data_IF_450635207490
#
_entry.id   IF_450635207490
#
_cell.length_a   1.000
_cell.length_b   1.000
_cell.length_c   1.000
_cell.angle_alpha   90.00
_cell.angle_beta   90.00
_cell.angle_gamma   90.00
#
_symmetry.space_group_name_H-M   'P 1'
#
loop_
_entity.id
_entity.type
_entity.pdbx_description
1 polymer ?
#
# COMPACT_ATOMS: atom_id res chain seq x y z
N UNK A 1 -33.00 -62.82 8.67
CA UNK A 1 -33.47 -61.64 9.72
C UNK A 1 -33.31 -60.42 8.73
N UNK A 2 -34.07 -59.48 8.98
CA UNK A 2 -34.73 -58.85 7.50
C UNK A 2 -34.06 -57.08 7.72
N UNK A 3 -33.12 -56.80 6.83
CA UNK A 3 -33.53 -55.15 6.30
C UNK A 3 -32.66 -54.83 5.28
N UNK A 4 -33.01 -54.70 4.17
CA UNK A 4 -33.38 -53.80 3.30
C UNK A 4 -32.87 -52.30 4.23
N UNK A 5 -31.67 -51.70 2.60
CA UNK A 5 -32.19 -50.36 2.27
C UNK A 5 -31.70 -49.98 0.82
N UNK A 6 -32.33 -49.67 -0.57
CA UNK A 6 -32.56 -49.51 -1.84
C UNK A 6 -31.35 -48.65 -2.66
N UNK A 7 -31.17 -49.46 -3.93
CA UNK A 7 -31.63 -49.21 -5.41
C UNK A 7 -30.77 -47.77 -5.98
N UNK A 8 -30.42 -47.57 -6.20
CA UNK A 8 -30.80 -47.14 -8.09
C UNK A 8 -29.46 -47.48 -9.08
N UNK A 9 -29.73 -48.15 -9.96
CA UNK A 9 -29.07 -47.68 -11.43
C UNK A 9 -29.72 -46.91 -12.26
N UNK A 10 -28.73 -46.02 -12.99
CA UNK A 10 -28.67 -45.52 -14.29
C UNK A 10 -27.60 -45.43 -14.70
N UNK A 11 -27.48 -46.43 -16.48
CA UNK A 11 -26.61 -46.55 -17.28
C UNK A 11 -27.01 -45.67 -18.55
N UNK A 12 -26.87 -44.29 -18.70
CA UNK A 12 -26.69 -44.26 -20.14
C UNK A 12 -26.07 -42.90 -20.52
N UNK A 13 -24.87 -42.69 -21.29
CA UNK A 13 -24.30 -43.13 -22.39
C UNK A 13 -23.31 -42.55 -23.16
N UNK A 14 -22.36 -43.01 -23.38
CA UNK A 14 -21.12 -42.52 -23.95
C UNK A 14 -21.29 -41.88 -25.66
N UNK A 15 -20.99 -40.56 -25.90
CA UNK A 15 -20.75 -40.03 -27.07
C UNK A 15 -20.44 -39.06 -26.78
N UNK A 16 -19.20 -38.52 -27.38
CA UNK A 16 -18.21 -37.82 -28.17
C UNK A 16 -19.13 -36.99 -29.19
N UNK A 17 -19.14 -35.59 -28.93
CA UNK A 17 -19.10 -34.91 -30.07
C UNK A 17 -18.13 -33.72 -29.62
N UNK A 18 -17.07 -32.97 -30.36
CA UNK A 18 -16.46 -32.32 -30.83
C UNK A 18 -17.19 -30.88 -30.90
N UNK A 19 -16.16 -30.07 -30.23
CA UNK A 19 -16.06 -28.75 -31.24
C UNK A 19 -15.68 -27.47 -30.55
N UNK A 20 -14.85 -26.74 -30.28
CA UNK A 20 -14.06 -25.27 -30.15
C UNK A 20 -14.25 -24.98 -28.96
N UNK A 21 -13.47 -23.59 -28.85
CA UNK A 21 -13.27 -23.02 -27.69
C UNK A 21 -13.71 -21.80 -27.44
N UNK A 22 -14.95 -21.43 -26.63
CA UNK A 22 -15.04 -20.30 -26.28
C UNK A 22 -14.35 -19.32 -25.00
N UNK A 23 -14.10 -18.82 -24.79
CA UNK A 23 -13.25 -18.16 -24.29
C UNK A 23 -14.89 -17.34 -23.18
N UNK A 24 -14.59 -17.62 -22.00
CA UNK A 24 -15.49 -17.17 -21.03
C UNK A 24 -14.49 -16.02 -20.28
N UNK A 25 -14.32 -14.95 -21.12
CA UNK A 25 -13.97 -13.89 -20.53
C UNK A 25 -14.92 -13.11 -19.47
N UNK A 26 -14.33 -13.69 -18.26
CA UNK A 26 -15.29 -12.95 -17.14
C UNK A 26 -15.31 -11.26 -17.24
N UNK A 27 -16.20 -11.13 -18.13
CA UNK A 27 -16.40 -9.66 -18.32
C UNK A 27 -17.03 -9.00 -16.82
N UNK A 28 -15.66 -7.67 -16.47
CA UNK A 28 -15.71 -6.46 -16.48
C UNK A 28 -17.27 -6.22 -15.36
N UNK A 29 -17.00 -6.49 -14.20
CA UNK A 29 -17.86 -5.58 -13.43
C UNK A 29 -16.91 -4.41 -13.42
N UNK A 30 -17.00 -3.21 -13.82
CA UNK A 30 -16.54 -2.11 -13.98
C UNK A 30 -17.26 -1.80 -12.38
N UNK A 31 -16.33 -1.18 -11.39
CA UNK A 31 -16.75 -0.44 -10.72
C UNK A 31 -16.16 1.19 -11.08
N UNK A 32 -17.39 1.97 -11.50
CA UNK A 32 -17.61 3.27 -11.98
C UNK A 32 -16.97 3.97 -10.77
N UNK A 33 -15.69 4.25 -10.26
CA UNK A 33 -15.19 5.39 -9.56
C UNK A 33 -14.80 6.38 -10.72
N UNK A 34 -16.09 7.08 -11.16
CA UNK A 34 -15.74 8.49 -11.57
C UNK A 34 -14.48 9.26 -10.98
N UNK A 35 -13.29 9.37 -12.05
CA UNK A 35 -11.77 10.33 -12.05
C UNK A 35 -12.50 11.57 -12.07
N UNK A 36 -12.84 12.03 -11.02
CA UNK A 36 -13.25 13.35 -10.89
C UNK A 36 -12.68 14.60 -11.86
N UNK A 37 -12.84 14.41 -13.26
CA UNK A 37 -12.09 15.29 -13.97
C UNK A 37 -11.80 16.71 -13.06
N UNK A 38 -11.13 16.74 -12.22
CA UNK A 38 -10.89 18.58 -11.61
C UNK A 38 -9.93 18.28 -10.33
N UNK A 39 -9.43 17.12 -10.42
CA UNK A 39 -8.52 17.44 -9.28
C UNK A 39 -7.24 17.53 -9.72
N UNK A 40 -6.57 18.32 -9.65
CA UNK A 40 -5.02 18.56 -10.32
C UNK A 40 -4.42 16.98 -9.84
N UNK A 41 -3.66 16.57 -11.23
CA UNK A 41 -3.04 15.19 -11.15
C UNK A 41 -1.69 15.48 -9.62
N UNK A 42 -1.87 14.54 -8.91
CA UNK A 42 -1.16 14.90 -7.53
C UNK A 42 0.70 14.40 -8.60
N UNK A 43 1.59 15.86 -8.32
CA UNK A 43 2.81 15.18 -8.88
C UNK A 43 2.97 14.01 -8.34
N UNK A 44 3.32 12.90 -9.27
CA UNK A 44 4.33 12.04 -9.05
C UNK A 44 5.77 12.29 -9.00
N UNK A 45 6.40 12.21 -8.01
CA UNK A 45 7.85 12.33 -7.64
C UNK A 45 8.31 11.27 -6.78
N UNK A 46 9.88 11.32 -7.44
CA UNK A 46 10.78 10.23 -6.66
C UNK A 46 11.53 11.10 -5.42
N UNK A 47 11.82 12.36 -5.25
CA UNK A 47 12.15 13.61 -4.64
C UNK A 47 11.07 14.49 -4.38
N UNK A 48 10.42 14.52 -2.98
CA UNK A 48 9.82 15.40 -2.47
C UNK A 48 10.43 16.60 -1.04
N UNK A 49 10.22 17.86 -1.71
CA UNK A 49 10.95 18.41 -1.09
C UNK A 49 9.84 19.78 -0.15
N UNK A 50 10.16 19.52 1.18
CA UNK A 50 8.94 20.71 2.14
C UNK A 50 9.63 21.96 1.89
N UNK A 51 9.49 22.85 1.58
CA UNK A 51 9.62 24.63 1.68
C UNK A 51 9.03 25.43 3.02
N UNK A 52 9.37 25.89 3.30
CA UNK A 52 8.60 26.35 4.57
C UNK A 52 7.50 26.95 4.67
N UNK A 53 7.18 27.74 3.58
CA UNK A 53 5.94 28.68 3.15
C UNK A 53 4.37 27.98 2.56
N UNK A 54 4.11 27.00 2.11
CA UNK A 54 3.02 26.39 1.19
C UNK A 54 2.94 24.76 2.04
N UNK A 55 1.88 24.42 2.21
CA UNK A 55 1.34 23.15 2.61
C UNK A 55 1.12 22.10 1.09
N UNK A 56 2.11 21.50 0.72
CA UNK A 56 2.25 20.59 -0.46
C UNK A 56 1.71 18.70 -0.38
N UNK A 57 0.99 18.55 -1.25
CA UNK A 57 0.84 17.18 -1.13
C UNK A 57 1.62 16.58 -2.05
N UNK A 58 2.34 15.80 -2.43
CA UNK A 58 2.91 14.94 -3.31
C UNK A 58 2.96 13.13 -3.14
N UNK A 59 2.89 12.70 -4.04
CA UNK A 59 2.53 11.33 -4.03
C UNK A 59 3.92 10.78 -4.69
N UNK A 60 4.10 9.76 -4.13
CA UNK A 60 5.06 9.14 -5.01
C UNK A 60 4.68 7.05 -5.34
N UNK A 61 5.39 6.60 -6.48
CA UNK A 61 4.79 5.15 -6.42
C UNK A 61 6.16 4.23 -6.38
N UNK A 62 5.62 2.98 -5.12
CA UNK A 62 7.17 2.23 -5.29
C UNK A 62 6.75 1.53 -5.71
N UNK A 63 7.58 0.90 -6.70
CA UNK A 63 7.09 -0.77 -7.48
C UNK A 63 8.68 -1.34 -7.84
N UNK A 64 8.82 -2.83 -8.23
CA UNK A 64 10.24 -3.46 -8.73
C UNK A 64 10.96 -2.86 -9.27
N UNK A 65 10.35 -1.98 -9.94
CA UNK A 65 11.49 -1.15 -10.82
C UNK A 65 11.59 0.91 -10.17
N UNK A 66 10.50 0.95 -9.73
CA UNK A 66 11.22 2.01 -8.43
C UNK A 66 11.39 1.83 -7.34
N UNK A 67 12.42 1.32 -6.86
CA UNK A 67 12.02 1.10 -5.59
C UNK A 67 12.90 2.12 -4.33
N UNK A 68 12.52 3.39 -4.89
CA UNK A 68 13.55 4.77 -3.70
C UNK A 68 12.50 5.43 -3.59
N UNK A 69 12.40 6.26 -2.76
CA UNK A 69 11.78 7.48 -2.53
C UNK A 69 12.47 8.33 -1.74
N UNK A 70 12.40 9.20 -1.81
CA UNK A 70 13.62 10.66 -0.49
C UNK A 70 12.20 11.97 -0.37
N UNK A 71 12.14 12.23 0.41
CA UNK A 71 11.39 12.99 1.44
C UNK A 71 12.90 14.53 1.89
N UNK A 72 12.29 15.11 1.77
CA UNK A 72 13.42 16.54 2.14
C UNK A 72 12.96 17.36 2.79
N UNK A 73 13.21 17.59 4.30
CA UNK A 73 12.45 18.58 5.26
C UNK A 73 13.13 19.78 5.23
N UNK A 74 12.83 21.42 4.99
CA UNK A 74 13.61 22.42 5.42
C UNK A 74 14.14 22.36 7.04
N UNK A 75 14.93 23.13 7.62
CA UNK A 75 15.31 22.98 8.95
C UNK A 75 14.13 23.35 10.02
N UNK A 76 14.28 22.85 11.34
CA UNK A 76 14.12 23.38 12.50
C UNK A 76 12.97 24.19 12.35
N UNK A 77 11.71 24.20 12.86
CA UNK A 77 11.14 22.85 13.94
C UNK A 77 10.39 22.17 13.49
N UNK A 78 10.95 22.16 11.86
CA UNK A 78 9.95 20.49 11.34
C UNK A 78 10.28 19.19 10.80
N UNK A 79 9.66 18.29 12.20
CA UNK A 79 10.15 16.80 12.49
C UNK A 79 9.15 15.71 11.31
N UNK A 80 9.41 15.07 10.57
CA UNK A 80 8.44 14.24 10.10
C UNK A 80 7.81 13.59 11.16
N UNK A 81 6.37 13.21 10.67
CA UNK A 81 5.40 12.45 11.55
C UNK A 81 4.91 11.46 10.51
N UNK A 82 4.60 10.57 10.99
CA UNK A 82 4.89 10.17 12.62
C UNK A 82 6.76 10.30 12.38
N UNK A 83 7.33 9.40 13.26
CA UNK A 83 8.49 9.15 13.71
C UNK A 83 9.18 8.09 12.78
N UNK A 84 9.21 8.51 11.11
CA UNK A 84 9.51 7.49 10.36
C UNK A 84 10.56 6.77 10.34
N UNK A 85 11.85 7.42 11.01
CA UNK A 85 13.03 6.05 11.23
C UNK A 85 12.56 4.81 12.35
N UNK A 86 11.55 4.84 13.08
CA UNK A 86 11.07 3.47 13.49
C UNK A 86 10.18 3.03 13.01
N UNK A 87 9.99 3.02 11.79
CA UNK A 87 8.85 2.13 10.55
C UNK A 87 8.03 2.43 11.19
N UNK A 88 7.23 3.37 11.15
CA UNK A 88 5.72 3.59 10.91
C UNK A 88 5.46 4.33 10.06
N UNK A 89 4.18 4.74 9.71
CA UNK A 89 3.75 5.75 8.76
C UNK A 89 2.29 5.99 8.87
N UNK A 90 1.81 7.37 8.95
CA UNK A 90 0.48 7.57 8.74
C UNK A 90 -0.88 6.31 8.16
N UNK A 91 -1.56 6.06 8.33
CA UNK A 91 -2.80 6.02 7.27
C UNK A 91 -3.51 6.87 6.67
N UNK A 92 -3.82 5.91 5.84
CA UNK A 92 -4.56 7.19 4.70
C UNK A 92 -5.92 7.71 5.43
N UNK A 93 -5.93 9.16 5.18
CA UNK A 93 -7.03 9.60 5.26
C UNK A 93 -7.77 10.88 6.13
N UNK A 94 -6.17 10.79 6.96
CA UNK A 94 -5.92 11.85 8.05
C UNK A 94 -5.55 12.77 7.54
N UNK A 95 -6.67 13.93 7.93
CA UNK A 95 -6.52 15.23 7.75
C UNK A 95 -5.82 16.32 8.15
N UNK A 96 -4.76 15.84 9.46
CA UNK A 96 -4.22 16.67 9.90
C UNK A 96 -2.85 15.52 10.24
N UNK A 97 -1.68 15.90 9.99
CA UNK A 97 -0.86 15.34 10.74
C UNK A 97 -0.32 14.99 12.26
N UNK A 98 -0.74 15.76 12.70
CA UNK A 98 -0.46 15.86 14.45
C UNK A 98 -1.37 14.82 14.90
N UNK A 99 -2.80 14.53 14.32
CA UNK A 99 -4.03 13.98 14.81
C UNK A 99 -3.44 12.03 14.72
N UNK A 100 -1.87 11.91 13.65
CA UNK A 100 -1.37 10.93 13.42
C UNK A 100 -0.01 10.03 14.83
N UNK A 101 -0.48 9.13 15.62
CA UNK A 101 -0.03 8.86 16.49
C UNK A 101 0.69 7.92 16.48
N UNK A 102 1.90 7.67 17.10
CA UNK A 102 2.64 6.80 17.89
C UNK A 102 1.75 5.26 18.32
N UNK A 103 2.34 4.02 17.76
CA UNK A 103 1.15 3.42 18.65
C UNK A 103 1.89 3.01 19.71
N UNK A 104 1.00 3.10 21.26
CA UNK A 104 1.24 3.01 22.43
C UNK A 104 1.07 1.80 23.29
N UNK A 105 0.40 0.86 22.67
CA UNK A 105 0.23 -0.19 23.20
C UNK A 105 -1.65 -0.37 23.77
N UNK A 106 -2.28 0.77 23.74
CA UNK A 106 -3.30 1.14 24.04
C UNK A 106 -4.30 0.38 22.03
N UNK A 107 -5.51 -0.04 22.03
CA UNK A 107 -5.67 0.00 21.04
C UNK A 107 -6.44 0.56 19.98
N UNK A 108 -5.26 0.76 18.65
CA UNK A 108 -5.09 1.05 17.50
C UNK A 108 -6.46 1.36 16.84
N UNK A 109 -6.65 3.31 16.92
CA UNK A 109 -7.81 3.82 16.23
C UNK A 109 -7.23 4.51 14.72
N UNK A 110 -8.05 4.79 13.85
CA UNK A 110 -8.23 5.22 12.76
C UNK A 110 -6.98 5.80 12.62
N UNK A 111 -6.46 6.47 13.69
CA UNK A 111 -5.28 7.73 13.31
C UNK A 111 -3.65 7.34 13.93
N UNK A 112 -3.96 6.09 14.38
CA UNK A 112 -2.40 5.55 14.80
C UNK A 112 -2.02 4.90 14.22
N UNK A 113 -0.20 5.26 13.82
CA UNK A 113 0.52 5.19 12.58
C UNK A 113 0.67 3.65 12.21
N UNK A 114 0.56 3.10 11.45
CA UNK A 114 0.68 1.75 11.07
C UNK A 114 2.37 1.55 10.66
N UNK A 115 2.61 0.18 11.10
CA UNK A 115 4.02 -0.66 10.48
C UNK A 115 3.87 -0.48 9.26
N UNK A 116 5.29 -0.08 8.35
CA UNK A 116 5.23 -0.13 7.38
C UNK A 116 5.56 -1.61 6.36
N UNK A 117 6.28 -2.23 7.13
CA UNK A 117 6.82 -3.74 6.68
C UNK A 117 5.07 -4.38 6.97
N UNK A 118 4.30 -4.48 7.78
CA UNK A 118 3.08 -5.07 7.63
C UNK A 118 2.32 -4.49 6.57
N UNK A 119 2.36 -3.17 6.07
CA UNK A 119 1.57 -2.73 5.17
C UNK A 119 2.03 -3.45 4.01
N UNK A 120 3.45 -3.69 4.14
CA UNK A 120 4.27 -4.53 2.65
C UNK A 120 3.73 -5.80 2.47
N UNK A 121 2.96 -6.44 3.50
CA UNK A 121 2.58 -7.53 3.46
C UNK A 121 3.91 -8.73 4.70
N UNK A 122 5.02 -8.30 5.11
CA UNK A 122 5.60 -8.80 6.16
C UNK A 122 5.43 -8.47 7.45
N UNK A 123 6.13 -9.16 8.49
CA UNK A 123 5.58 -9.14 9.24
C UNK A 123 6.51 -7.82 10.15
N UNK A 124 6.20 -7.25 11.23
CA UNK A 124 6.53 -6.24 11.97
C UNK A 124 7.80 -5.92 12.29
N UNK A 125 8.63 -6.65 12.78
CA UNK A 125 10.13 -6.70 13.07
C UNK A 125 10.52 -7.79 11.75
N UNK A 126 11.97 -7.64 11.06
CA UNK A 126 12.86 -6.60 11.43
C UNK A 126 11.64 -5.34 10.49
N UNK A 127 11.86 -3.93 11.14
CA UNK A 127 10.95 -3.26 10.57
C UNK A 127 11.49 -2.75 9.39
N UNK A 128 10.48 -2.66 8.06
CA UNK A 128 10.99 -1.50 7.10
C UNK A 128 10.63 0.27 7.42
N UNK A 129 11.82 0.68 7.13
CA UNK A 129 12.03 1.70 7.73
C UNK A 129 12.91 3.17 6.78
N UNK A 130 12.25 4.05 7.43
CA UNK A 130 13.07 5.04 6.46
C UNK A 130 14.55 5.29 7.46
N UNK A 131 16.10 5.86 6.32
CA UNK A 131 17.07 6.47 6.69
C UNK A 131 16.60 7.65 6.44
N UNK A 132 17.17 8.39 8.06
CA UNK A 132 17.64 9.27 8.11
C UNK A 132 19.06 10.35 7.75
N UNK A 133 19.33 11.53 6.60
CA UNK A 133 20.61 11.57 6.58
C UNK A 133 20.34 13.27 5.94
N UNK A 134 21.97 13.54 6.43
CA UNK A 134 21.55 15.68 6.46
C UNK A 134 21.93 15.45 4.54
N UNK A 135 20.99 16.65 4.00
CA UNK A 135 21.11 16.82 2.52
C UNK A 135 22.85 17.42 2.43
N UNK A 136 23.63 16.91 1.00
CA UNK A 136 24.58 17.41 0.54
C UNK A 136 24.85 19.04 0.39
N UNK A 137 23.41 19.68 -0.22
CA UNK A 137 23.26 21.01 -0.92
C UNK A 137 22.57 21.65 -0.49
N UNK A 138 21.79 21.50 1.04
CA UNK A 138 20.61 21.89 1.57
C UNK A 138 20.63 21.81 2.89
N UNK A 139 20.02 22.73 3.46
CA UNK A 139 20.16 22.64 4.78
C UNK A 139 18.60 21.61 5.26
N UNK A 140 18.89 21.38 6.41
CA UNK A 140 17.69 20.44 6.78
C UNK A 140 17.63 18.66 7.30
N UNK A 141 16.71 18.03 7.16
CA UNK A 141 16.87 16.76 6.92
C UNK A 141 16.29 15.75 5.99
N UNK A 142 16.96 14.84 5.42
CA UNK A 142 16.31 14.12 4.22
C UNK A 142 16.09 12.56 4.99
N UNK A 143 15.08 11.81 4.31
CA UNK A 143 14.78 10.88 4.49
C UNK A 143 14.60 9.82 3.34
N UNK A 144 15.28 8.53 3.12
CA UNK A 144 14.90 7.52 2.05
C UNK A 144 14.76 6.65 2.84
N UNK A 145 13.66 6.04 1.47
CA UNK A 145 12.73 5.11 1.98
C UNK A 145 13.15 3.84 0.85
N UNK A 146 14.09 2.47 0.85
CA UNK A 146 14.12 1.86 -0.57
C UNK A 146 13.28 0.73 0.22
N UNK A 147 12.47 0.00 -1.09
CA UNK A 147 11.80 -1.15 -0.66
C UNK A 147 13.32 -2.15 -0.46
N UNK A 148 13.02 -3.23 0.61
CA UNK A 148 13.83 -4.77 0.23
C UNK A 148 13.77 -5.23 -1.05
N UNK A 149 15.02 -5.95 -0.85
CA UNK A 149 14.91 -7.07 -2.07
C UNK A 149 13.91 -8.32 -1.34
N UNK A 150 12.40 -8.17 -1.24
CA UNK A 150 11.21 -8.87 -0.97
C UNK A 150 10.48 -8.96 -2.42
N UNK A 151 9.37 -9.82 -2.11
CA UNK A 151 8.59 -9.67 -3.12
C UNK A 151 7.44 -8.55 -2.36
N UNK A 152 7.13 -7.55 -2.51
CA UNK A 152 6.07 -6.69 -2.75
C UNK A 152 4.70 -7.43 -3.01
N UNK A 153 3.94 -6.53 -1.40
CA UNK A 153 2.52 -7.52 -1.36
C UNK A 153 1.68 -7.37 -2.74
N UNK A 154 1.06 -8.34 -2.63
CA UNK A 154 0.15 -8.65 -4.22
C UNK A 154 -1.25 -7.51 -4.28
N UNK A 155 -1.59 -6.94 -3.45
CA UNK A 155 -2.28 -6.55 -3.20
C UNK A 155 -1.81 -4.08 -3.07
N UNK A 156 -1.91 -3.40 -4.26
CA UNK A 156 -1.66 -1.97 -3.68
C UNK A 156 -2.10 -1.45 -2.27
N UNK A 157 -0.92 -0.79 -1.54
CA UNK A 157 -1.19 -0.68 -0.17
C UNK A 157 -0.97 1.53 0.03
N UNK A 158 -1.58 1.73 0.54
CA UNK A 158 -1.41 3.45 0.32
C UNK A 158 -1.34 3.95 1.88
#
# INVERSE_FOLDING_TARGET
MARRTLWFVACAGAATFLLSPVAHALRHQAGNGFRAKGLEKPQEVEAAVCKEDVAKEFTAFLSETKRRVSLQCAVAPHTAVPELTKGFVCPTGISNLAACKMPTGAAADANTAVSLSALMGGTAEPPVKWVESTPADAAGKKYELNLPDAPLPLLDST
#
